data_IF_562143558380
#
_entry.id   IF_562143558380
#
_cell.length_a   1.000
_cell.length_b   1.000
_cell.length_c   1.000
_cell.angle_alpha   90.00
_cell.angle_beta   90.00
_cell.angle_gamma   90.00
#
_symmetry.space_group_name_H-M   'P 1'
#
loop_
_entity.id
_entity.type
_entity.pdbx_description
1 polymer ?
#
# COMPACT_ATOMS: atom_id res chain seq x y z
N UNK A 1 -45.35 51.30 33.48
CA UNK A 1 -44.37 51.39 33.43
C UNK A 1 -44.06 50.14 32.76
N UNK A 2 -43.44 50.14 31.07
CA UNK A 2 -43.84 48.78 30.35
C UNK A 2 -42.66 48.34 29.80
N UNK A 3 -41.84 47.53 30.82
CA UNK A 3 -41.26 46.56 30.49
C UNK A 3 -40.63 46.00 29.24
N UNK A 4 -41.83 45.63 28.87
CA UNK A 4 -41.62 45.33 26.96
C UNK A 4 -40.97 45.98 26.65
N UNK A 5 -40.78 47.06 26.24
CA UNK A 5 -40.17 48.64 25.40
C UNK A 5 -38.84 48.32 25.32
N UNK A 6 -38.42 48.31 27.00
CA UNK A 6 -36.88 48.39 27.03
C UNK A 6 -36.15 47.03 27.50
N UNK A 7 -36.42 45.86 26.93
CA UNK A 7 -36.19 44.49 26.28
C UNK A 7 -35.80 44.12 25.35
N UNK A 8 -36.94 44.60 24.66
CA UNK A 8 -36.39 44.98 23.26
C UNK A 8 -35.79 46.33 22.53
N UNK A 9 -35.70 47.15 23.35
CA UNK A 9 -34.61 48.22 22.68
C UNK A 9 -33.27 47.49 23.21
N UNK A 10 -32.85 46.94 24.02
CA UNK A 10 -31.62 46.64 25.05
C UNK A 10 -31.26 45.12 23.79
N UNK A 11 -31.92 44.29 23.14
CA UNK A 11 -31.79 43.12 22.34
C UNK A 11 -31.56 44.03 21.10
N UNK A 12 -32.34 44.64 20.44
CA UNK A 12 -31.55 45.86 19.06
C UNK A 12 -30.25 46.07 19.16
N UNK A 13 -29.99 46.86 20.45
CA UNK A 13 -29.02 47.26 20.72
C UNK A 13 -27.18 46.77 20.17
N UNK A 14 -27.72 44.97 21.28
CA UNK A 14 -26.93 44.13 21.19
C UNK A 14 -26.78 43.53 20.28
N UNK A 15 -27.69 43.45 19.04
CA UNK A 15 -27.24 43.02 17.80
C UNK A 15 -27.11 43.82 16.69
N UNK A 16 -27.41 45.27 17.18
CA UNK A 16 -26.76 46.27 16.25
C UNK A 16 -25.43 46.78 16.09
N UNK A 17 -25.31 46.38 17.49
CA UNK A 17 -23.63 46.18 17.80
C UNK A 17 -22.67 44.98 17.53
N UNK A 18 -23.29 43.97 17.60
CA UNK A 18 -22.93 42.65 16.68
C UNK A 18 -22.72 42.58 15.85
N UNK A 19 -23.59 43.17 14.99
CA UNK A 19 -23.64 42.90 13.35
C UNK A 19 -22.50 44.68 12.67
N UNK A 20 -22.37 45.19 13.61
CA UNK A 20 -21.25 46.50 13.55
C UNK A 20 -20.07 46.04 13.96
N UNK A 21 -19.73 44.88 14.92
CA UNK A 21 -18.52 43.96 15.34
C UNK A 21 -17.83 43.43 13.55
N UNK A 22 -19.16 42.80 13.50
CA UNK A 22 -18.63 41.46 12.47
C UNK A 22 -18.45 42.17 11.51
N UNK A 23 -19.10 43.31 10.67
CA UNK A 23 -18.50 44.50 9.62
C UNK A 23 -17.55 44.91 9.76
N UNK A 24 -17.44 45.55 10.75
CA UNK A 24 -15.53 45.79 10.69
C UNK A 24 -14.93 44.56 10.80
N UNK A 25 -14.49 43.49 11.71
CA UNK A 25 -13.83 42.71 11.50
C UNK A 25 -13.35 42.05 9.78
N UNK A 26 -14.84 41.70 9.14
CA UNK A 26 -14.53 41.36 7.38
C UNK A 26 -14.23 42.45 6.70
N UNK A 27 -14.46 43.69 7.32
CA UNK A 27 -14.19 44.92 6.25
C UNK A 27 -12.33 45.13 6.49
N UNK A 28 -11.89 44.98 7.87
CA UNK A 28 -10.70 44.76 7.91
C UNK A 28 -9.31 43.49 7.38
N UNK A 29 -10.60 42.42 7.77
CA UNK A 29 -9.90 40.85 7.25
C UNK A 29 -9.70 41.46 4.99
N UNK A 30 -11.08 41.74 4.85
CA UNK A 30 -10.96 41.69 3.24
C UNK A 30 -9.52 42.94 3.04
N UNK A 31 -9.62 44.14 3.67
CA UNK A 31 -8.61 45.20 3.37
C UNK A 31 -7.24 44.70 3.83
N UNK A 32 -7.32 43.91 4.43
CA UNK A 32 -5.51 42.98 4.99
C UNK A 32 -5.10 42.14 3.87
N UNK A 33 -6.51 41.53 3.37
CA UNK A 33 -6.05 41.00 1.74
C UNK A 33 -5.85 40.99 0.78
N UNK A 34 -6.16 42.59 0.67
CA UNK A 34 -5.90 43.53 -0.98
C UNK A 34 -4.79 44.23 -0.31
N UNK A 35 -4.48 44.87 0.55
CA UNK A 35 -2.94 44.80 1.05
C UNK A 35 -1.95 43.57 0.63
N UNK A 36 -2.41 43.04 1.08
CA UNK A 36 -1.60 41.35 0.89
C UNK A 36 -1.16 41.08 -0.47
N UNK A 37 -2.64 40.91 -0.90
CA UNK A 37 -2.38 40.81 -2.68
C UNK A 37 -2.03 41.93 -3.62
N UNK A 38 -1.62 43.07 -3.31
CA UNK A 38 -0.64 44.02 -3.91
C UNK A 38 0.38 44.16 -3.18
N UNK A 39 0.81 43.80 -2.30
CA UNK A 39 1.81 43.27 -2.02
C UNK A 39 2.62 41.84 -3.27
N UNK A 40 2.12 41.20 -3.05
CA UNK A 40 2.10 39.49 -3.63
C UNK A 40 2.29 40.16 -5.02
N UNK A 41 1.59 41.23 -5.60
CA UNK A 41 1.82 41.23 -7.25
C UNK A 41 3.14 42.45 -7.20
N UNK A 42 3.50 42.85 -5.90
CA UNK A 42 4.51 43.81 -6.44
C UNK A 42 6.06 43.04 -6.20
N UNK A 43 5.73 41.89 -5.47
CA UNK A 43 6.85 40.73 -5.16
C UNK A 43 7.34 39.76 -6.46
N UNK A 44 6.12 39.58 -7.02
CA UNK A 44 6.08 38.85 -8.40
C UNK A 44 6.44 39.79 -9.69
N UNK A 45 5.91 40.72 -9.87
CA UNK A 45 6.60 41.98 -10.73
C UNK A 45 7.96 42.05 -10.53
N UNK A 46 8.80 41.74 -9.59
CA UNK A 46 10.24 42.03 -9.16
C UNK A 46 11.47 40.72 -9.65
N UNK A 47 10.70 39.52 -9.81
CA UNK A 47 11.20 38.08 -9.78
C UNK A 47 11.40 38.57 -11.52
N UNK A 48 12.69 38.43 -11.89
CA UNK A 48 13.30 38.34 -13.15
C UNK A 48 12.19 37.73 -14.40
N UNK A 49 11.99 38.59 -15.51
CA UNK A 49 11.39 38.23 -16.40
C UNK A 49 12.28 37.20 -17.58
N UNK A 50 13.24 36.38 -16.66
CA UNK A 50 13.81 35.36 -17.76
C UNK A 50 13.62 33.97 -17.60
N UNK A 51 12.16 33.96 -16.79
CA UNK A 51 10.97 32.53 -16.70
C UNK A 51 9.67 32.92 -17.26
N UNK A 52 9.49 33.64 -18.07
CA UNK A 52 8.01 33.79 -18.52
C UNK A 52 7.54 32.72 -19.97
N UNK A 53 7.16 31.77 -19.68
CA UNK A 53 6.50 31.15 -20.72
C UNK A 53 6.77 31.15 -22.44
N UNK A 54 7.57 29.74 -22.70
CA UNK A 54 7.26 28.99 -24.35
C UNK A 54 5.90 29.18 -24.09
N UNK A 55 4.74 29.95 -25.02
CA UNK A 55 3.65 29.53 -25.02
C UNK A 55 3.11 29.78 -26.63
N UNK A 56 3.21 28.01 -27.17
CA UNK A 56 2.45 28.53 -28.61
C UNK A 56 1.59 26.74 -28.78
N UNK A 57 0.48 26.98 -29.24
CA UNK A 57 0.23 25.19 -29.17
C UNK A 57 0.28 24.06 -29.26
N UNK A 58 -0.12 23.30 -28.25
CA UNK A 58 0.44 21.76 -28.18
C UNK A 58 1.46 21.40 -26.80
N UNK A 59 1.12 20.57 -26.05
CA UNK A 59 1.68 19.88 -24.91
C UNK A 59 3.05 20.76 -24.76
N UNK A 60 3.20 21.46 -23.50
CA UNK A 60 4.55 22.01 -22.93
C UNK A 60 5.30 20.54 -22.61
N UNK A 61 6.45 20.50 -24.09
CA UNK A 61 7.73 19.33 -23.45
C UNK A 61 8.23 20.06 -22.73
N UNK A 62 8.68 19.64 -21.57
CA UNK A 62 9.13 19.73 -20.43
C UNK A 62 10.59 19.55 -20.79
N UNK A 63 11.99 19.82 -20.72
CA UNK A 63 13.18 19.92 -21.01
C UNK A 63 13.44 18.45 -20.65
N UNK A 64 14.04 17.52 -20.76
CA UNK A 64 13.88 16.05 -20.98
C UNK A 64 15.27 15.84 -19.70
N UNK A 65 16.52 16.90 -19.97
CA UNK A 65 17.87 16.88 -19.53
C UNK A 65 17.19 17.72 -18.00
N UNK A 66 16.03 18.45 -17.51
CA UNK A 66 15.10 18.76 -15.90
C UNK A 66 15.05 17.58 -15.13
N UNK A 67 14.06 16.88 -16.24
CA UNK A 67 13.65 15.43 -15.66
C UNK A 67 14.52 14.76 -15.36
N UNK A 68 15.64 14.44 -16.03
CA UNK A 68 16.49 13.59 -15.95
C UNK A 68 17.59 13.93 -14.68
N UNK A 69 17.83 15.32 -14.40
CA UNK A 69 18.19 15.74 -13.13
C UNK A 69 17.12 15.21 -12.18
N UNK A 70 15.98 15.85 -12.00
CA UNK A 70 15.00 15.62 -10.80
C UNK A 70 15.05 13.91 -10.41
N UNK A 71 15.00 12.92 -11.69
CA UNK A 71 15.23 11.69 -11.82
C UNK A 71 16.54 11.02 -11.47
N UNK A 72 17.41 11.62 -11.13
CA UNK A 72 19.05 11.13 -11.38
C UNK A 72 19.35 10.22 -10.44
N UNK A 73 18.47 10.17 -8.88
CA UNK A 73 19.11 8.93 -8.37
C UNK A 73 18.05 7.53 -8.31
N UNK A 74 16.62 7.84 -8.98
CA UNK A 74 16.66 6.96 -9.44
C UNK A 74 17.05 6.20 -10.81
N UNK A 75 17.62 6.91 -11.98
CA UNK A 75 18.57 6.61 -12.56
C UNK A 75 19.79 5.96 -11.90
N UNK A 76 19.86 5.81 -10.84
CA UNK A 76 21.65 5.82 -10.22
C UNK A 76 21.10 4.21 -9.75
N UNK A 77 19.87 3.87 -9.53
CA UNK A 77 19.25 2.68 -8.61
C UNK A 77 18.49 1.81 -9.94
N UNK A 78 17.90 2.26 -10.79
CA UNK A 78 16.89 1.49 -11.89
C UNK A 78 17.65 1.00 -13.11
N UNK A 79 18.86 2.61 -13.01
CA UNK A 79 19.25 2.57 -14.46
C UNK A 79 18.54 3.24 -15.47
N UNK A 80 18.65 3.62 -16.65
CA UNK A 80 18.23 4.71 -17.79
C UNK A 80 17.22 3.79 -18.13
N UNK A 81 17.18 2.32 -18.87
CA UNK A 81 16.06 1.36 -18.80
C UNK A 81 15.03 1.71 -18.22
N UNK A 82 15.56 0.93 -16.41
CA UNK A 82 14.64 0.91 -15.80
C UNK A 82 13.39 1.96 -15.62
N UNK A 83 14.02 3.45 -15.80
CA UNK A 83 13.49 4.53 -15.32
C UNK A 83 12.87 4.86 -16.97
N UNK A 84 13.55 4.76 -18.18
CA UNK A 84 12.41 4.95 -19.30
C UNK A 84 11.16 4.03 -19.31
N UNK A 85 11.17 2.86 -18.75
CA UNK A 85 10.21 1.77 -18.75
C UNK A 85 8.40 2.81 -17.47
N UNK A 86 9.88 3.21 -16.66
CA UNK A 86 8.69 3.75 -15.49
C UNK A 86 7.56 5.51 -16.27
N UNK A 87 8.62 5.72 -17.17
CA UNK A 87 8.13 7.24 -17.46
C UNK A 87 7.44 6.65 -19.07
N UNK A 88 7.42 5.79 -19.83
CA UNK A 88 6.32 5.42 -20.71
C UNK A 88 5.01 4.62 -20.24
N UNK A 89 5.15 4.07 -18.47
CA UNK A 89 4.04 3.61 -17.96
C UNK A 89 2.76 4.45 -17.13
N UNK A 90 1.34 3.92 -17.69
CA UNK A 90 0.49 4.29 -17.08
C UNK A 90 -0.49 3.43 -15.67
N UNK A 91 -0.24 4.15 -14.87
CA UNK A 91 -0.62 3.74 -13.46
C UNK A 91 -2.09 4.06 -13.29
N UNK A 92 -2.94 3.10 -12.54
CA UNK A 92 -4.61 3.80 -12.05
C UNK A 92 -5.06 3.48 -11.17
N UNK A 93 -5.44 4.41 -9.97
CA UNK A 93 -5.40 4.71 -8.74
C UNK A 93 -7.01 4.68 -8.27
N UNK A 94 -7.41 3.59 -7.53
CA UNK A 94 -8.96 3.54 -6.99
C UNK A 94 -8.70 3.73 -5.62
N UNK A 95 -9.44 5.20 -5.27
CA UNK A 95 -9.32 5.77 -3.70
C UNK A 95 -7.98 6.39 -3.19
N UNK A 96 -8.48 7.53 -3.44
CA UNK A 96 -7.15 8.61 -3.34
C UNK A 96 -7.14 9.20 -1.36
N UNK A 97 -7.43 7.82 -0.82
CA UNK A 97 -7.61 8.40 0.68
C UNK A 97 -5.76 8.09 1.68
N UNK A 98 -5.74 8.08 2.42
CA UNK A 98 -4.24 8.09 3.62
C UNK A 98 -3.43 6.75 2.34
N UNK A 99 -4.20 5.78 1.53
CA UNK A 99 -3.36 4.69 1.10
C UNK A 99 -2.56 5.25 -0.46
N UNK A 100 -3.71 5.24 -1.17
CA UNK A 100 -3.68 5.70 -2.83
C UNK A 100 -3.47 7.33 -3.39
N UNK A 101 -3.20 8.34 -2.05
CA UNK A 101 -2.56 9.61 -2.24
C UNK A 101 -1.38 9.33 -2.33
N UNK A 102 -0.61 8.52 -0.84
CA UNK A 102 0.61 7.98 -1.09
C UNK A 102 1.12 7.43 -1.89
N UNK A 103 0.22 6.78 -2.49
CA UNK A 103 1.10 5.52 -3.63
C UNK A 103 1.37 6.87 -5.19
N UNK A 104 0.05 7.38 -5.27
CA UNK A 104 0.04 8.38 -6.02
C UNK A 104 1.76 9.39 -5.93
N UNK A 105 1.67 9.91 -4.94
CA UNK A 105 2.64 10.97 -4.89
C UNK A 105 4.69 10.46 -4.96
N UNK A 106 4.56 9.17 -4.78
CA UNK A 106 5.69 8.47 -5.15
C UNK A 106 5.90 7.83 -6.40
N UNK A 107 4.45 7.29 -6.65
CA UNK A 107 4.41 6.90 -8.45
C UNK A 107 5.52 8.14 -9.37
N UNK A 108 4.73 9.14 -9.29
CA UNK A 108 5.20 10.08 -9.86
C UNK A 108 6.65 10.76 -9.55
N UNK A 109 6.74 10.92 -8.10
CA UNK A 109 8.30 10.77 -7.90
C UNK A 109 9.37 10.35 -8.46
N UNK A 110 8.92 8.50 -8.49
CA UNK A 110 9.45 8.05 -9.06
C UNK A 110 9.92 7.94 -10.47
N UNK A 111 8.96 8.45 -11.05
CA UNK A 111 9.04 8.58 -12.80
C UNK A 111 7.96 8.24 -13.70
N UNK A 112 6.74 7.78 -12.96
CA UNK A 112 5.39 7.76 -13.41
C UNK A 112 5.07 8.57 -14.47
N UNK A 113 4.80 8.97 -15.54
CA UNK A 113 4.37 10.21 -16.24
C UNK A 113 2.75 10.01 -16.55
N UNK A 114 2.32 8.90 -16.51
CA UNK A 114 1.00 8.97 -16.59
C UNK A 114 0.01 8.26 -15.39
N UNK A 115 -0.95 8.95 -15.01
CA UNK A 115 -1.86 8.63 -13.81
C UNK A 115 -2.70 8.94 -14.08
N UNK A 116 -4.06 8.03 -13.66
CA UNK A 116 -5.15 7.83 -13.31
C UNK A 116 -5.67 8.29 -12.19
N UNK A 117 -6.25 9.04 -11.22
CA UNK A 117 -6.81 8.94 -10.44
C UNK A 117 -8.20 9.07 -10.27
N UNK A 118 -9.24 8.07 -9.59
CA UNK A 118 -10.14 8.06 -9.40
C UNK A 118 -10.82 8.15 -7.97
N UNK A 119 -11.32 9.06 -7.27
CA UNK A 119 -12.25 9.16 -6.03
C UNK A 119 -13.40 10.02 -5.79
N UNK A 120 -14.30 9.48 -5.32
CA UNK A 120 -15.69 10.58 -5.36
C UNK A 120 -15.35 11.64 -4.20
N UNK A 121 -14.80 11.01 -3.65
CA UNK A 121 -14.75 11.70 -1.66
C UNK A 121 -14.01 13.64 -2.05
N UNK A 122 -14.58 14.46 -0.88
CA UNK A 122 -14.09 15.61 -0.76
C UNK A 122 -13.01 15.53 0.70
N UNK A 123 -12.26 16.12 0.30
CA UNK A 123 -11.07 16.53 1.48
C UNK A 123 -11.90 16.75 2.85
N UNK A 124 -11.72 16.10 3.58
CA UNK A 124 -12.14 16.70 4.74
C UNK A 124 -11.28 16.94 6.33
N UNK A 125 -11.49 17.77 7.60
CA UNK A 125 -10.23 18.09 8.36
C UNK A 125 -9.93 16.47 8.87
N UNK A 126 -11.01 15.56 8.93
CA UNK A 126 -10.44 14.61 9.78
C UNK A 126 -9.51 13.62 8.69
N UNK A 127 -9.33 14.18 7.05
CA UNK A 127 -8.47 13.38 6.38
C UNK A 127 -6.68 14.27 6.42
N UNK A 128 -6.71 14.94 7.02
CA UNK A 128 -6.05 16.04 7.00
C UNK A 128 -4.42 14.94 8.08
N UNK A 129 -4.78 14.13 8.70
CA UNK A 129 -4.07 13.32 9.53
C UNK A 129 -3.32 12.36 8.96
N UNK A 130 -3.56 11.98 7.70
CA UNK A 130 -3.29 11.05 6.26
C UNK A 130 -3.29 11.30 5.23
N UNK A 131 -3.83 11.83 4.84
CA UNK A 131 -3.70 11.90 3.52
C UNK A 131 -2.33 12.85 2.95
N UNK A 132 -1.61 12.36 1.99
CA UNK A 132 -0.38 13.01 1.47
C UNK A 132 -0.14 13.79 1.21
N UNK A 133 -0.72 15.15 0.82
CA UNK A 133 -0.56 16.37 0.67
C UNK A 133 -1.54 17.28 0.62
N UNK A 134 -3.21 17.23 1.23
CA UNK A 134 -3.75 17.72 1.56
C UNK A 134 -3.62 18.68 2.88
N UNK A 135 -3.78 19.80 2.41
CA UNK A 135 -3.65 20.92 3.32
C UNK A 135 -5.32 21.57 4.19
N UNK A 136 -5.47 22.48 5.02
CA UNK A 136 -6.30 23.21 5.40
C UNK A 136 -7.44 23.74 4.47
N UNK A 137 -6.70 24.57 3.28
CA UNK A 137 -7.05 25.17 2.37
C UNK A 137 -7.83 24.02 1.26
N UNK A 138 -7.77 22.78 1.12
CA UNK A 138 -8.20 21.80 0.67
C UNK A 138 -9.55 21.44 0.95
N UNK A 139 -9.75 21.55 2.42
CA UNK A 139 -10.92 21.35 2.80
C UNK A 139 -12.01 21.32 1.67
N UNK A 140 -12.95 20.41 1.51
CA UNK A 140 -13.99 20.61 0.39
C UNK A 140 -13.75 20.20 -1.00
N UNK A 141 -12.71 20.76 -1.55
CA UNK A 141 -12.26 20.28 -2.56
C UNK A 141 -12.41 18.47 -2.77
N UNK A 142 -12.46 18.31 -4.18
CA UNK A 142 -12.44 16.81 -4.31
C UNK A 142 -10.68 16.08 -4.48
N UNK A 143 -11.23 15.14 -3.95
CA UNK A 143 -9.50 14.54 -2.93
C UNK A 143 -8.82 14.65 -4.64
N UNK A 144 -9.35 14.38 -5.62
CA UNK A 144 -8.57 13.81 -6.96
C UNK A 144 -7.71 15.16 -7.18
N UNK A 145 -8.56 15.98 -6.96
CA UNK A 145 -8.23 17.60 -7.53
C UNK A 145 -7.21 18.19 -6.50
N UNK A 146 -7.78 17.94 -5.39
CA UNK A 146 -6.30 18.47 -4.85
C UNK A 146 -4.74 17.73 -4.43
N UNK A 147 -5.37 16.95 -4.80
CA UNK A 147 -4.05 15.81 -5.07
C UNK A 147 -3.37 16.47 -6.98
N UNK A 148 -3.82 16.30 -7.59
CA UNK A 148 -3.42 16.68 -9.11
C UNK A 148 -2.72 17.99 -9.13
N UNK A 149 -3.63 19.18 -8.08
CA UNK A 149 -2.51 20.21 -7.90
C UNK A 149 -1.49 20.15 -7.62
N UNK A 150 -1.13 19.73 -5.93
CA UNK A 150 0.15 19.48 -6.21
C UNK A 150 1.15 18.30 -6.31
N UNK A 151 0.64 17.91 -7.02
CA UNK A 151 1.39 16.74 -8.12
C UNK A 151 1.64 17.50 -9.48
N UNK A 152 1.17 17.74 -10.11
CA UNK A 152 1.53 19.03 -10.94
C UNK A 152 2.77 19.76 -10.49
N UNK A 153 2.50 20.52 -9.13
CA UNK A 153 3.47 21.19 -8.46
C UNK A 153 5.12 20.95 -8.63
N UNK A 154 5.07 19.16 -8.28
CA UNK A 154 6.13 18.67 -8.11
C UNK A 154 6.82 17.91 -9.61
N UNK A 155 5.88 17.54 -10.28
CA UNK A 155 5.95 16.87 -11.80
C UNK A 155 5.42 17.14 -12.76
N UNK A 156 5.32 18.89 -13.19
CA UNK A 156 4.67 19.27 -14.06
C UNK A 156 4.77 18.67 -15.44
N UNK A 157 5.75 17.90 -16.01
CA UNK A 157 5.34 16.78 -17.20
C UNK A 157 4.66 15.90 -16.44
N UNK A 158 4.38 15.50 -15.45
CA UNK A 158 3.23 14.19 -15.63
C UNK A 158 2.03 14.40 -15.62
N UNK A 159 1.41 13.61 -17.09
CA UNK A 159 -0.23 13.20 -17.05
C UNK A 159 -0.56 13.10 -15.59
N UNK A 160 -1.87 13.97 -15.14
CA UNK A 160 -2.73 13.51 -14.43
C UNK A 160 -3.93 13.38 -14.56
N UNK A 161 -4.64 12.30 -14.98
CA UNK A 161 -6.28 12.35 -14.65
C UNK A 161 -6.75 12.11 -13.47
N UNK A 162 -7.61 13.31 -13.19
CA UNK A 162 -8.64 13.31 -12.24
C UNK A 162 -10.19 13.03 -12.15
N UNK A 163 -10.42 12.26 -11.98
CA UNK A 163 -11.88 11.16 -12.34
C UNK A 163 -12.52 10.96 -11.16
N UNK A 164 -13.73 12.50 -10.98
CA UNK A 164 -14.67 12.31 -9.74
C UNK A 164 -15.47 11.41 -10.09
N UNK A 165 -15.34 10.31 -9.65
CA UNK A 165 -16.72 9.48 -9.88
C UNK A 165 -16.46 8.20 -8.94
N UNK A 166 -17.98 7.54 -8.39
CA UNK A 166 -17.67 6.46 -7.48
C UNK A 166 -17.69 4.96 -8.60
N UNK A 167 -16.51 4.43 -8.12
CA UNK A 167 -16.57 3.26 -8.64
C UNK A 167 -17.91 2.11 -8.84
N UNK A 168 -18.44 1.62 -9.74
CA UNK A 168 -18.94 0.64 -9.86
C UNK A 168 -18.83 -0.07 -10.62
N UNK A 169 -19.98 -1.17 -10.86
CA UNK A 169 -20.00 -2.06 -12.22
C UNK A 169 -20.08 -1.38 -13.03
N UNK A 170 -21.20 -0.27 -13.06
CA UNK A 170 -21.54 0.32 -14.31
C UNK A 170 -20.33 0.91 -15.63
N UNK A 171 -19.37 1.65 -14.44
CA UNK A 171 -18.40 2.66 -14.72
C UNK A 171 -17.44 1.94 -14.68
N UNK A 172 -17.10 0.80 -13.99
CA UNK A 172 -15.28 0.15 -14.54
C UNK A 172 -14.81 -0.14 -15.81
N UNK A 173 -15.23 -0.91 -16.92
CA UNK A 173 -14.93 -0.81 -18.32
C UNK A 173 -14.19 0.54 -18.40
N UNK A 174 -15.03 1.46 -18.55
CA UNK A 174 -15.02 3.30 -18.87
C UNK A 174 -13.45 3.71 -18.05
N UNK A 175 -13.51 3.39 -16.33
CA UNK A 175 -12.95 3.84 -15.61
C UNK A 175 -11.35 3.40 -15.63
N UNK A 176 -11.21 1.70 -16.32
CA UNK A 176 -9.94 1.03 -16.22
C UNK A 176 -9.10 0.98 -17.80
N UNK A 177 -10.35 1.65 -18.08
CA UNK A 177 -9.77 1.55 -19.78
C UNK A 177 -8.32 2.30 -20.20
N UNK A 178 -7.61 2.27 -21.16
CA UNK A 178 -6.31 2.42 -21.71
C UNK A 178 -4.92 1.21 -21.20
N UNK A 179 -5.85 0.23 -20.92
CA UNK A 179 -4.32 -0.40 -20.98
C UNK A 179 -3.09 -0.29 -19.81
N UNK A 180 -3.59 0.09 -18.86
CA UNK A 180 -2.83 0.33 -18.11
C UNK A 180 -1.55 -0.73 -17.22
N UNK A 181 -0.41 -0.31 -17.15
CA UNK A 181 0.45 -1.25 -16.60
C UNK A 181 0.32 -1.64 -15.64
N UNK A 182 -0.58 -0.87 -14.47
CA UNK A 182 -0.91 -1.22 -12.90
C UNK A 182 -2.27 -0.63 -12.38
N UNK A 183 -2.80 -1.67 -11.76
CA UNK A 183 -4.21 -0.62 -11.02
C UNK A 183 -3.46 -0.68 -9.43
N UNK A 184 -3.91 0.22 -9.10
CA UNK A 184 -3.65 -0.10 -7.51
C UNK A 184 -4.89 0.38 -6.72
N UNK A 185 -5.44 -0.67 -5.95
CA UNK A 185 -6.68 -0.71 -5.32
C UNK A 185 -6.56 -0.24 -3.82
N UNK A 186 -6.79 0.76 -3.45
CA UNK A 186 -6.42 1.60 -2.09
C UNK A 186 -8.47 2.06 -2.06
N UNK A 187 -9.23 1.36 -1.57
CA UNK A 187 -11.05 1.61 -1.44
C UNK A 187 -11.03 0.79 -0.26
N UNK A 188 -11.52 1.37 0.72
CA UNK A 188 -12.40 0.65 2.04
C UNK A 188 -13.78 0.04 2.19
N UNK A 189 -14.19 0.43 1.26
CA UNK A 189 -15.55 -0.32 0.97
C UNK A 189 -15.68 -2.10 0.45
N UNK A 190 -15.72 -2.76 1.47
CA UNK A 190 -15.59 -4.32 0.94
C UNK A 190 -16.07 -4.40 -0.32
N UNK A 191 -17.27 -4.49 -0.77
CA UNK A 191 -18.14 -4.69 -1.83
C UNK A 191 -17.44 -4.71 -2.81
N UNK A 192 -17.19 -3.04 -2.94
CA UNK A 192 -16.27 -1.88 -3.99
C UNK A 192 -15.44 -1.98 -4.69
N UNK A 193 -14.47 -2.94 -2.85
CA UNK A 193 -13.76 -3.52 -3.47
C UNK A 193 -13.33 -5.19 -3.94
N UNK A 194 -14.19 -5.86 -3.34
CA UNK A 194 -13.99 -7.37 -4.36
C UNK A 194 -14.78 -7.26 -5.36
N UNK A 195 -15.52 -6.37 -6.06
CA UNK A 195 -15.64 -6.16 -7.71
C UNK A 195 -14.64 -5.85 -8.34
N UNK A 196 -14.01 -4.75 -7.88
CA UNK A 196 -12.47 -3.93 -9.11
C UNK A 196 -11.86 -4.90 -8.64
N UNK A 197 -11.41 -6.12 -7.99
CA UNK A 197 -10.33 -7.43 -7.44
C UNK A 197 -10.54 -8.60 -8.38
N UNK A 198 -12.57 -8.76 -8.37
CA UNK A 198 -12.55 -9.73 -9.57
C UNK A 198 -12.66 -8.95 -10.51
N UNK A 199 -12.92 -8.20 -11.09
CA UNK A 199 -13.19 -7.52 -12.46
C UNK A 199 -11.53 -7.94 -13.01
N UNK A 200 -10.83 -7.24 -12.50
CA UNK A 200 -9.59 -7.07 -12.53
C UNK A 200 -8.72 -8.66 -13.16
N UNK A 201 -9.23 -9.32 -12.13
CA UNK A 201 -8.23 -10.75 -12.40
C UNK A 201 -8.95 -11.36 -13.24
N UNK A 202 -10.37 -11.55 -13.74
CA UNK A 202 -11.08 -11.81 -15.05
C UNK A 202 -10.69 -11.30 -16.12
N UNK A 203 -10.45 -10.11 -16.32
CA UNK A 203 -9.77 -9.27 -17.56
C UNK A 203 -8.36 -9.46 -17.85
N UNK A 204 -7.42 -10.07 -16.60
CA UNK A 204 -6.46 -10.18 -16.77
C UNK A 204 -5.42 -8.96 -16.32
N UNK A 205 -5.93 -7.78 -15.74
CA UNK A 205 -5.93 -6.58 -15.65
C UNK A 205 -4.81 -6.57 -14.22
N UNK A 206 -3.38 -6.20 -14.44
CA UNK A 206 -2.49 -6.23 -13.42
C UNK A 206 -2.65 -5.21 -12.38
N UNK A 207 -3.01 -6.13 -10.97
CA UNK A 207 -3.38 -5.02 -9.64
C UNK A 207 -2.63 -5.55 -8.30
N UNK A 208 -2.42 -4.46 -7.32
CA UNK A 208 -2.44 -4.62 -6.19
C UNK A 208 -2.61 -3.55 -5.41
N UNK A 209 -3.49 -4.44 -3.99
CA UNK A 209 -4.48 -4.07 -3.30
C UNK A 209 -3.79 -3.45 -1.74
N UNK A 210 -4.54 -2.41 -1.24
CA UNK A 210 -4.16 -2.21 0.08
C UNK A 210 -5.50 -3.54 0.80
N UNK A 211 -4.52 -3.83 2.17
CA UNK A 211 -5.81 -4.21 2.65
C UNK A 211 -5.66 -3.73 4.27
N UNK A 212 -5.81 -4.24 5.79
CA UNK A 212 -6.29 -3.28 6.38
C UNK A 212 -5.61 -2.26 7.01
N UNK A 213 -5.31 -1.42 7.10
CA UNK A 213 -4.43 0.13 7.70
C UNK A 213 -4.14 0.68 8.89
N UNK A 214 -6.05 0.37 8.89
CA UNK A 214 -6.34 1.14 10.37
C UNK A 214 -6.16 0.10 10.97
N UNK A 215 -6.23 0.83 12.56
CA UNK A 215 -6.19 0.39 14.18
C UNK A 215 -4.93 -0.57 14.32
N UNK A 216 -3.88 -0.16 13.71
CA UNK A 216 -2.58 -0.23 13.52
C UNK A 216 -1.53 0.61 13.68
N UNK A 217 -0.35 0.26 14.50
CA UNK A 217 0.87 1.05 14.44
C UNK A 217 2.30 0.54 13.99
N UNK A 218 2.49 -0.74 14.21
CA UNK A 218 4.27 -1.40 13.76
C UNK A 218 4.47 -1.49 12.30
N UNK A 219 5.28 -0.83 11.82
CA UNK A 219 5.95 -0.46 10.61
C UNK A 219 6.39 -2.18 10.08
N UNK A 220 6.91 -2.72 11.37
CA UNK A 220 7.39 -4.09 11.08
C UNK A 220 6.60 -4.99 10.68
N UNK A 221 5.46 -4.73 10.80
CA UNK A 221 4.75 -6.15 10.49
C UNK A 221 3.50 -6.32 9.30
N UNK A 222 4.17 -5.14 8.44
CA UNK A 222 3.51 -4.61 6.50
C UNK A 222 4.38 -6.28 6.03
N UNK A 223 3.58 -6.39 5.14
CA UNK A 223 4.27 -7.23 4.59
C UNK A 223 3.24 -7.46 3.01
N UNK A 224 4.17 -8.02 2.16
CA UNK A 224 3.60 -8.36 0.83
C UNK A 224 3.22 -9.21 0.50
N UNK A 225 2.43 -10.25 -0.30
CA UNK A 225 2.27 -11.55 -0.51
C UNK A 225 0.61 -11.68 -0.95
N UNK A 226 0.69 -12.48 -1.73
CA UNK A 226 -0.62 -12.91 -2.93
C UNK A 226 -1.96 -12.96 -1.42
N UNK A 227 -3.14 -13.15 -1.97
CA UNK A 227 -4.23 -12.74 -0.99
C UNK A 227 -4.69 -14.24 -0.32
N UNK A 228 -4.14 -15.50 -1.10
CA UNK A 228 -4.33 -16.72 -0.75
C UNK A 228 -3.65 -16.63 0.37
N UNK A 229 -2.38 -16.24 0.90
CA UNK A 229 -1.12 -16.63 1.49
C UNK A 229 -1.14 -16.09 2.95
N UNK A 230 -2.13 -14.42 2.77
CA UNK A 230 -2.29 -13.64 3.43
C UNK A 230 -2.53 -14.40 5.25
N UNK A 231 -2.07 -13.94 6.60
CA UNK A 231 -2.10 -14.14 7.28
C UNK A 231 -2.35 -12.78 8.39
N UNK A 232 -3.20 -13.19 9.48
CA UNK A 232 -3.97 -12.20 10.81
C UNK A 232 -4.11 -10.76 10.22
N UNK A 233 -4.79 -10.73 9.31
CA UNK A 233 -5.61 -8.96 8.83
C UNK A 233 -6.86 -9.96 8.85
N UNK A 234 -7.95 -9.12 9.57
CA UNK A 234 -9.07 -9.19 9.35
C UNK A 234 -9.73 -8.70 7.73
N UNK A 235 -9.78 -7.76 7.87
CA UNK A 235 -10.19 -7.05 6.16
C UNK A 235 -9.34 -8.07 5.03
N UNK A 236 -7.85 -9.01 4.97
CA UNK A 236 -7.40 -9.35 3.74
C UNK A 236 -8.14 -10.63 4.17
N UNK A 237 -8.36 -11.16 5.50
CA UNK A 237 -9.24 -13.02 5.59
C UNK A 237 -10.39 -12.37 4.98
N UNK A 238 -11.20 -11.14 5.34
CA UNK A 238 -12.59 -11.29 4.93
C UNK A 238 -12.70 -11.15 3.10
N UNK A 239 -11.84 -10.27 2.40
CA UNK A 239 -11.32 -10.54 0.95
C UNK A 239 -11.29 -11.81 0.75
N UNK A 240 -10.21 -12.51 1.40
CA UNK A 240 -10.02 -14.12 0.41
C UNK A 240 -10.78 -14.72 0.66
N UNK A 241 -11.71 -14.78 1.64
CA UNK A 241 -12.78 -15.60 1.96
C UNK A 241 -14.04 -15.43 0.60
N UNK A 242 -13.93 -14.40 0.62
CA UNK A 242 -15.43 -13.74 -0.09
C UNK A 242 -14.83 -13.99 -1.88
N UNK A 243 -13.92 -13.68 -2.49
CA UNK A 243 -13.14 -13.85 -3.68
C UNK A 243 -13.30 -15.01 -3.82
N UNK A 244 -12.59 -16.31 -2.58
CA UNK A 244 -12.46 -17.78 -2.95
C UNK A 244 -14.20 -18.39 -3.62
N UNK A 245 -15.07 -17.71 -2.99
CA UNK A 245 -16.48 -18.06 -3.17
C UNK A 245 -16.89 -17.72 -4.12
N UNK A 246 -16.19 -16.42 -4.56
CA UNK A 246 -16.67 -16.14 -6.16
C UNK A 246 -15.62 -16.92 -7.47
N UNK A 247 -14.80 -17.40 -7.13
CA UNK A 247 -13.96 -18.08 -7.69
C UNK A 247 -12.26 -18.06 -7.88
N UNK A 248 -12.31 -16.90 -7.00
CA UNK A 248 -10.69 -16.10 -7.46
C UNK A 248 -10.36 -16.76 -6.10
N UNK A 249 -9.12 -17.99 -6.21
CA UNK A 249 -7.85 -18.64 -4.98
C UNK A 249 -7.31 -17.93 -5.06
N UNK A 250 -6.66 -17.61 -5.76
CA UNK A 250 -5.00 -16.71 -5.57
C UNK A 250 -4.78 -15.72 -7.08
N UNK A 251 -3.27 -15.35 -7.13
CA UNK A 251 -3.26 -14.36 -8.53
C UNK A 251 -2.90 -12.97 -8.12
N UNK A 252 -3.37 -12.32 -6.77
CA UNK A 252 -3.71 -10.79 -6.54
C UNK A 252 -2.86 -10.55 -5.51
N UNK A 253 -2.17 -9.50 -5.78
CA UNK A 253 -0.94 -9.11 -4.87
C UNK A 253 -1.25 -8.10 -3.97
N UNK A 254 -1.06 -7.95 -2.61
CA UNK A 254 -1.85 -7.63 -1.83
C UNK A 254 -0.71 -6.79 -0.64
N UNK A 255 -1.11 -5.50 -0.48
CA UNK A 255 -0.23 -5.00 1.09
C UNK A 255 -1.29 -5.22 2.17
N UNK A 256 -0.81 -6.12 3.49
CA UNK A 256 -1.18 -6.09 4.43
C UNK A 256 -0.36 -6.43 5.50
N UNK A 257 -1.12 -6.28 7.22
CA UNK A 257 -0.28 -6.15 7.99
C UNK A 257 -0.56 -7.25 8.66
N UNK A 258 0.42 -8.22 9.75
CA UNK A 258 0.16 -9.23 10.60
C UNK A 258 -0.19 -8.79 11.46
N UNK A 259 0.02 -7.54 12.39
CA UNK A 259 -0.82 -6.96 13.40
C UNK A 259 -1.49 -7.00 13.87
N UNK A 260 -2.05 -7.57 15.12
CA UNK A 260 -3.08 -7.56 15.42
C UNK A 260 -3.57 -6.14 16.30
N UNK A 261 -5.31 -5.77 15.47
CA UNK A 261 -5.48 -4.15 15.85
C UNK A 261 -5.66 -4.38 17.87
N UNK A 262 -4.67 -3.46 18.62
CA UNK A 262 -4.69 -3.38 19.35
C UNK A 262 -5.28 -1.98 20.11
N UNK A 263 -6.25 -1.07 19.57
CA UNK A 263 -7.29 -0.15 19.58
C UNK A 263 -8.48 0.10 19.70
N UNK A 264 -9.56 0.17 20.57
CA UNK A 264 -11.04 0.29 20.74
C UNK A 264 -11.53 0.96 19.72
N UNK A 265 -12.41 0.44 19.41
CA UNK A 265 -13.22 1.29 18.10
C UNK A 265 -14.01 2.94 18.66
N UNK A 266 -13.97 4.05 18.12
CA UNK A 266 -14.36 4.94 18.74
C UNK A 266 -15.94 4.66 18.94
N UNK A 267 -16.69 5.05 19.95
CA UNK A 267 -17.91 5.34 20.13
C UNK A 267 -18.56 6.51 18.96
N UNK A 268 -19.87 5.60 18.80
CA UNK A 268 -20.47 6.61 17.67
C UNK A 268 -21.15 7.78 18.90
N UNK A 269 -20.74 8.93 18.56
CA UNK A 269 -21.51 10.27 19.12
C UNK A 269 -22.85 10.46 19.16
N UNK A 270 -23.75 9.66 20.16
CA UNK A 270 -25.00 10.19 19.89
C UNK A 270 -26.06 10.97 19.28
N UNK A 271 -25.64 11.85 18.95
CA UNK A 271 -26.03 13.52 18.25
C UNK A 271 -25.87 13.23 16.73
N UNK A 272 -25.07 12.08 16.24
CA UNK A 272 -24.46 11.75 14.81
C UNK A 272 -25.59 10.49 14.43
N UNK A 273 -26.46 9.83 15.04
CA UNK A 273 -27.33 8.77 15.04
C UNK A 273 -28.68 9.39 14.40
N UNK A 274 -29.44 11.06 14.92
CA UNK A 274 -30.02 11.56 14.30
C UNK A 274 -29.95 12.34 12.54
N UNK A 275 -29.00 12.42 12.45
CA UNK A 275 -28.29 13.15 11.03
C UNK A 275 -27.92 11.76 10.45
N UNK A 276 -27.79 10.60 10.61
CA UNK A 276 -26.72 9.77 9.89
C UNK A 276 -27.42 9.56 8.58
N UNK A 277 -28.18 9.84 8.01
CA UNK A 277 -28.84 10.28 6.24
C UNK A 277 -28.27 10.87 5.58
N UNK A 278 -27.28 12.44 6.27
CA UNK A 278 -26.63 13.44 5.93
C UNK A 278 -25.53 13.37 5.56
N UNK A 279 -24.55 11.92 5.88
CA UNK A 279 -23.38 12.32 5.70
C UNK A 279 -22.97 10.83 5.09
N UNK A 280 -24.09 10.18 4.75
CA UNK A 280 -23.48 9.18 4.36
C UNK A 280 -24.59 8.87 3.04
N UNK A 281 -23.82 8.89 1.46
CA UNK A 281 -24.50 8.86 0.56
C UNK A 281 -25.11 7.72 0.22
N UNK A 282 -25.12 6.19 1.26
CA UNK A 282 -25.47 5.01 1.20
C UNK A 282 -26.60 4.54 2.93
N UNK A 283 -27.67 4.13 2.57
CA UNK A 283 -28.38 3.15 3.40
C UNK A 283 -27.75 1.82 3.69
N UNK A 284 -26.88 2.05 4.53
CA UNK A 284 -26.20 1.04 5.80
C UNK A 284 -25.14 1.23 6.57
N UNK A 285 -24.50 2.66 6.70
CA UNK A 285 -23.43 2.70 7.43
C UNK A 285 -23.45 2.86 8.88
N UNK A 286 -23.87 1.76 9.58
CA UNK A 286 -23.70 1.33 11.69
C UNK A 286 -22.37 0.92 11.25
N UNK A 287 -21.00 1.69 11.32
CA UNK A 287 -19.70 1.34 11.73
C UNK A 287 -19.08 2.48 12.33
N UNK A 288 -18.82 1.78 13.74
CA UNK A 288 -17.86 2.28 14.30
C UNK A 288 -16.95 2.63 14.18
N UNK A 289 -15.88 4.26 13.91
CA UNK A 289 -14.78 4.41 13.44
C UNK A 289 -13.64 3.84 13.68
N UNK A 290 -13.13 3.22 12.79
CA UNK A 290 -11.68 2.56 12.99
C UNK A 290 -10.77 3.40 13.00
N UNK A 291 -10.41 3.80 14.35
CA UNK A 291 -9.04 4.71 14.44
C UNK A 291 -8.00 4.43 13.57
N UNK A 292 -7.16 5.94 12.69
CA UNK A 292 -6.02 5.54 11.79
C UNK A 292 -5.06 6.23 12.41
N UNK A 293 -3.64 5.96 12.64
CA UNK A 293 -2.67 5.96 12.72
C UNK A 293 -1.87 6.94 11.36
N UNK A 294 -1.79 7.75 11.01
CA UNK A 294 -2.09 8.04 9.45
C UNK A 294 -0.39 7.70 8.82
N UNK A 295 0.97 7.14 9.73
CA UNK A 295 1.93 6.88 8.97
C UNK A 295 1.95 5.24 9.12
N UNK A 296 0.30 4.71 9.18
CA UNK A 296 0.48 3.36 8.68
C UNK A 296 -0.17 3.11 7.10
N UNK A 297 -1.19 3.83 6.89
CA UNK A 297 -1.38 4.15 5.61
C UNK A 297 -0.43 4.36 4.50
N UNK A 298 0.15 5.41 4.78
CA UNK A 298 1.33 6.27 4.06
C UNK A 298 2.18 5.28 4.15
N UNK A 299 3.13 4.21 4.76
CA UNK A 299 4.03 3.43 4.58
C UNK A 299 3.38 1.98 3.54
N UNK A 300 1.55 1.76 4.13
CA UNK A 300 1.29 0.81 2.61
C UNK A 300 0.95 1.83 1.27
N UNK A 301 0.86 2.61 1.16
CA UNK A 301 0.59 3.44 -0.21
C UNK A 301 2.36 3.69 -0.64
N UNK A 302 2.96 3.90 0.14
CA UNK A 302 4.72 3.81 0.01
C UNK A 302 5.17 2.14 -0.49
N UNK A 303 4.44 1.62 0.23
CA UNK A 303 5.40 -0.01 -0.21
C UNK A 303 5.01 -0.87 -1.37
N UNK A 304 3.29 0.05 -2.03
CA UNK A 304 2.18 -0.16 -3.61
C UNK A 304 3.25 0.31 -4.29
N UNK A 305 3.58 1.69 -4.03
CA UNK A 305 4.89 2.28 -5.16
C UNK A 305 5.77 1.72 -5.29
N UNK A 306 6.81 0.84 -4.78
CA UNK A 306 7.99 0.24 -4.19
C UNK A 306 7.82 -1.13 -5.34
N UNK A 307 6.40 -1.71 -4.82
CA UNK A 307 6.30 -2.41 -5.69
C UNK A 307 5.85 -2.25 -7.54
N UNK A 308 5.24 -1.39 -7.62
CA UNK A 308 4.98 -0.70 -9.07
C UNK A 308 5.91 -0.61 -9.87
N UNK A 309 6.88 0.01 -8.91
CA UNK A 309 8.26 0.64 -10.02
C UNK A 309 9.31 -0.43 -9.75
N UNK A 310 9.68 -1.76 -8.93
CA UNK A 310 10.37 -2.15 -9.09
C UNK A 310 9.72 -3.02 -10.39
N UNK A 311 8.58 -3.20 -9.96
CA UNK A 311 7.89 -4.25 -11.49
C UNK A 311 8.19 -4.03 -12.66
N UNK A 312 7.71 -2.74 -12.60
CA UNK A 312 7.54 -1.91 -14.01
C UNK A 312 9.27 -1.93 -14.41
N UNK A 313 9.71 -1.61 -14.20
CA UNK A 313 11.32 -1.08 -14.02
C UNK A 313 11.84 -2.06 -14.46
N UNK A 314 11.62 -3.50 -14.20
CA UNK A 314 12.21 -5.07 -14.58
C UNK A 314 13.35 -5.26 -12.73
N UNK A 315 13.25 -4.88 -12.12
CA UNK A 315 14.16 -4.50 -11.20
C UNK A 315 13.70 -5.45 -10.30
N UNK A 316 14.71 -7.21 -9.86
CA UNK A 316 14.11 -7.69 -9.45
C UNK A 316 14.12 -7.63 -7.83
N UNK A 317 12.74 -8.00 -7.31
CA UNK A 317 12.31 -8.50 -5.96
C UNK A 317 12.24 -9.56 -5.53
N UNK A 318 12.57 -10.18 -4.34
CA UNK A 318 12.20 -11.50 -3.73
C UNK A 318 11.41 -11.16 -2.68
N UNK A 319 10.01 -10.90 -2.71
CA UNK A 319 9.16 -10.39 -1.11
C UNK A 319 9.11 -11.99 -0.96
N UNK A 320 9.27 -11.55 0.30
CA UNK A 320 9.44 -12.69 1.98
C UNK A 320 8.07 -12.48 2.23
N UNK A 321 7.63 -14.13 1.95
CA UNK A 321 5.57 -13.44 1.65
C UNK A 321 5.00 -13.49 3.24
N UNK A 322 5.82 -14.22 4.28
CA UNK A 322 5.12 -14.24 5.78
C UNK A 322 6.11 -13.86 6.59
N UNK A 323 6.75 -12.98 7.11
CA UNK A 323 7.64 -12.98 8.60
C UNK A 323 6.77 -13.05 9.59
N UNK A 324 7.83 -13.26 10.99
CA UNK A 324 7.29 -13.28 12.05
C UNK A 324 6.43 -14.12 12.55
N UNK A 325 6.53 -15.34 12.07
CA UNK A 325 5.39 -16.92 12.46
C UNK A 325 5.77 -17.68 13.50
N UNK A 326 6.27 -16.77 14.72
CA UNK A 326 6.79 -17.71 15.63
C UNK A 326 6.09 -19.03 16.59
N UNK A 327 4.63 -18.90 16.20
CA UNK A 327 4.04 -20.28 16.69
C UNK A 327 4.35 -21.15 15.40
N UNK A 328 4.54 -20.74 13.85
CA UNK A 328 5.01 -21.92 12.63
C UNK A 328 6.36 -22.34 13.00
N UNK A 329 7.26 -21.66 13.37
CA UNK A 329 8.96 -22.06 13.49
C UNK A 329 8.97 -22.69 14.84
N UNK A 330 8.32 -22.22 15.88
CA UNK A 330 8.12 -23.54 16.98
C UNK A 330 7.65 -24.89 16.66
N UNK A 331 6.39 -24.85 15.77
CA UNK A 331 6.19 -26.35 15.50
C UNK A 331 6.28 -26.84 14.32
N UNK A 332 7.59 -25.93 13.00
CA UNK A 332 8.19 -27.04 12.44
C UNK A 332 9.60 -27.30 13.19
N UNK A 333 10.16 -26.29 14.04
CA UNK A 333 11.68 -27.02 15.38
C UNK A 333 11.08 -28.08 15.81
N UNK A 334 9.78 -28.42 16.36
CA UNK A 334 9.41 -29.74 16.92
C UNK A 334 8.85 -31.02 16.04
N UNK A 335 8.24 -30.48 15.04
CA UNK A 335 8.13 -31.53 14.00
C UNK A 335 9.60 -32.03 13.64
N UNK A 336 11.06 -31.16 13.13
CA UNK A 336 11.63 -31.39 12.82
C UNK A 336 12.42 -32.37 13.60
N UNK A 337 12.26 -32.01 15.28
CA UNK A 337 13.10 -32.94 16.48
C UNK A 337 12.39 -33.99 16.34
N UNK A 338 11.19 -34.37 16.31
CA UNK A 338 10.60 -35.57 16.24
C UNK A 338 10.97 -36.41 15.19
N UNK A 339 11.32 -36.01 13.92
CA UNK A 339 11.82 -36.86 12.95
C UNK A 339 13.52 -37.27 13.18
N UNK A 340 13.87 -36.37 13.55
CA UNK A 340 15.27 -36.76 13.78
C UNK A 340 15.07 -37.76 14.98
N UNK A 341 14.56 -37.49 16.08
CA UNK A 341 14.49 -38.53 17.18
C UNK A 341 14.07 -40.38 16.45
N UNK A 342 12.96 -39.95 15.61
CA UNK A 342 12.42 -41.20 14.92
C UNK A 342 13.45 -42.23 13.79
N UNK A 343 13.95 -41.10 12.76
CA UNK A 343 14.87 -41.86 11.90
C UNK A 343 16.49 -41.66 12.46
N UNK A 344 16.83 -40.56 13.14
CA UNK A 344 18.50 -40.74 13.41
C UNK A 344 18.56 -41.30 15.09
N UNK A 345 17.77 -40.78 16.19
CA UNK A 345 17.87 -41.72 17.45
C UNK A 345 18.37 -40.52 17.89
N UNK A 346 18.11 -39.02 17.66
CA UNK A 346 18.73 -38.17 18.38
C UNK A 346 18.01 -37.74 19.14
N UNK A 347 18.36 -37.03 20.43
CA UNK A 347 17.39 -36.46 21.36
C UNK A 347 17.20 -35.28 21.20
N UNK A 348 18.45 -34.41 20.85
CA UNK A 348 18.36 -32.65 20.64
C UNK A 348 18.69 -32.76 19.46
N UNK A 349 17.88 -31.13 18.56
CA UNK A 349 19.28 -30.93 17.15
C UNK A 349 19.30 -29.42 17.11
N UNK A 350 20.71 -28.75 17.21
CA UNK A 350 21.96 -27.59 16.92
C UNK A 350 21.13 -26.36 16.48
N UNK A 351 19.87 -26.83 16.20
CA UNK A 351 18.97 -25.48 15.54
C UNK A 351 17.75 -25.31 16.49
N UNK A 352 17.76 -23.85 17.01
CA UNK A 352 16.82 -23.05 17.79
C UNK A 352 15.22 -22.88 16.78
N UNK A 353 14.34 -22.54 17.69
CA UNK A 353 12.79 -21.90 16.63
C UNK A 353 13.01 -20.56 15.21
N UNK A 354 14.17 -20.04 15.81
CA UNK A 354 14.19 -18.84 15.33
C UNK A 354 15.70 -19.10 14.13
N UNK A 355 16.40 -20.21 14.29
CA UNK A 355 17.18 -20.80 13.41
C UNK A 355 15.92 -21.91 12.17
N UNK A 356 15.25 -22.30 13.04
CA UNK A 356 14.23 -23.17 12.14
C UNK A 356 13.39 -21.80 11.17
N UNK A 357 13.21 -20.53 11.83
CA UNK A 357 11.82 -19.40 10.81
C UNK A 357 13.45 -18.78 10.32
N UNK A 358 14.67 -18.67 10.18
CA UNK A 358 15.66 -18.12 9.23
C UNK A 358 15.72 -19.07 7.88
N UNK A 359 15.85 -20.55 8.18
CA UNK A 359 16.11 -21.68 7.07
C UNK A 359 14.97 -21.01 6.22
N UNK A 360 13.77 -21.55 6.99
CA UNK A 360 12.22 -20.75 6.27
C UNK A 360 12.26 -20.22 5.50
N UNK A 361 12.41 -18.76 5.94
CA UNK A 361 12.03 -17.92 5.59
C UNK A 361 13.20 -17.03 4.71
N UNK A 362 14.35 -16.90 4.99
CA UNK A 362 15.78 -16.69 4.58
C UNK A 362 16.09 -17.65 3.53
N UNK A 363 16.46 -18.77 3.31
CA UNK A 363 17.14 -19.37 2.88
C UNK A 363 16.34 -20.10 1.67
N UNK A 364 14.92 -20.46 2.21
CA UNK A 364 13.70 -21.12 1.05
C UNK A 364 12.41 -20.39 1.19
N UNK A 365 12.56 -18.72 1.40
CA UNK A 365 11.61 -17.71 1.03
C UNK A 365 10.16 -18.25 1.66
N UNK A 366 10.51 -19.28 2.44
CA UNK A 366 8.99 -20.02 2.95
C UNK A 366 8.11 -20.97 1.67
N UNK A 367 8.95 -21.72 1.17
CA UNK A 367 8.09 -22.20 0.23
C UNK A 367 8.78 -23.24 -0.02
N UNK A 368 7.89 -24.58 -0.39
CA UNK A 368 8.75 -25.68 -0.53
C UNK A 368 9.96 -25.85 -1.99
N UNK A 369 11.12 -26.16 -1.76
CA UNK A 369 11.47 -26.30 -2.99
C UNK A 369 11.65 -27.33 -3.87
N UNK A 370 10.70 -28.57 -4.02
CA UNK A 370 10.38 -29.20 -4.31
C UNK A 370 9.09 -28.85 -5.15
N UNK A 371 8.33 -28.43 -5.08
CA UNK A 371 6.77 -27.95 -5.40
C UNK A 371 6.68 -26.65 -5.36
N UNK A 372 6.89 -25.60 -4.87
CA UNK A 372 7.20 -24.08 -4.79
C UNK A 372 6.13 -23.48 -3.29
N UNK A 373 4.78 -24.86 -2.89
CA UNK A 373 3.81 -24.49 -1.75
C UNK A 373 4.23 -24.21 -0.37
N UNK A 374 3.38 -23.62 -0.56
CA UNK A 374 3.60 -23.42 1.14
C UNK A 374 2.96 -24.00 1.94
N UNK A 375 2.13 -25.00 1.82
CA UNK A 375 1.09 -25.94 2.79
C UNK A 375 1.85 -26.89 3.26
N UNK A 376 1.33 -26.38 5.13
CA UNK A 376 1.96 -27.49 5.81
C UNK A 376 3.53 -27.52 5.78
N UNK A 377 4.01 -26.74 5.86
CA UNK A 377 5.90 -26.54 5.51
C UNK A 377 6.15 -27.67 6.27
N UNK A 378 7.29 -28.11 6.49
CA UNK A 378 8.17 -29.08 7.21
C UNK A 378 9.67 -29.06 6.64
N UNK A 379 10.97 -28.96 7.41
CA UNK A 379 12.20 -29.07 7.45
C UNK A 379 12.45 -30.48 7.76
N UNK A 380 13.86 -30.77 6.88
CA UNK A 380 14.29 -32.15 6.26
C UNK A 380 15.65 -32.05 6.03
N UNK A 381 16.74 -33.17 6.58
CA UNK A 381 17.72 -32.57 6.04
C UNK A 381 17.85 -33.18 4.55
N UNK A 382 18.75 -32.39 3.80
CA UNK A 382 18.92 -33.02 2.32
C UNK A 382 19.18 -34.45 2.08
N UNK A 383 20.89 -34.22 2.55
CA UNK A 383 21.71 -34.94 2.83
C UNK A 383 21.92 -35.86 4.07
N UNK A 384 21.55 -36.69 4.29
CA UNK A 384 21.08 -37.76 5.55
C UNK A 384 21.74 -38.25 6.38
N UNK A 385 23.74 -38.32 5.50
CA UNK A 385 24.81 -38.34 6.25
C UNK A 385 25.34 -37.26 6.85
N UNK A 386 24.96 -36.42 6.49
CA UNK A 386 25.57 -34.87 7.15
C UNK A 386 24.46 -34.40 7.83
N UNK A 387 25.69 -33.57 8.94
CA UNK A 387 24.11 -32.86 10.43
C UNK A 387 23.43 -31.75 10.02
N UNK A 388 22.88 -31.94 11.06
CA UNK A 388 21.87 -30.47 10.60
C UNK A 388 22.39 -29.31 10.87
N UNK A 389 22.59 -28.34 10.03
CA UNK A 389 22.84 -26.99 9.79
C UNK A 389 22.04 -26.29 8.73
N UNK A 390 21.95 -24.74 8.58
CA UNK A 390 21.54 -24.21 7.38
C UNK A 390 21.40 -24.09 5.90
N UNK A 391 22.58 -25.20 5.58
CA UNK A 391 23.49 -25.42 4.59
C UNK A 391 22.96 -26.83 4.69
N UNK A 392 22.25 -27.74 4.86
CA UNK A 392 21.74 -29.11 4.92
C UNK A 392 20.53 -29.17 5.01
N UNK A 393 19.88 -27.84 5.31
CA UNK A 393 18.46 -28.39 5.21
C UNK A 393 17.48 -27.47 4.40
N UNK A 394 16.37 -28.29 3.98
CA UNK A 394 15.80 -28.02 2.60
C UNK A 394 14.05 -28.07 3.54
N UNK A 395 13.29 -26.90 2.88
CA UNK A 395 11.96 -26.67 2.91
C UNK A 395 10.64 -27.64 1.83
N UNK A 396 10.30 -28.55 2.60
CA UNK A 396 9.25 -29.24 1.74
C UNK A 396 7.88 -28.72 2.28
N UNK A 397 6.83 -29.82 1.19
CA UNK A 397 6.08 -29.71 2.11
C UNK A 397 5.38 -31.35 3.09
N UNK A 398 4.85 -31.44 4.14
CA UNK A 398 4.68 -32.82 4.98
C UNK A 398 4.93 -33.48 4.27
N UNK A 399 3.87 -33.91 3.09
CA UNK A 399 3.58 -35.23 2.18
C UNK A 399 5.44 -35.16 0.99
N UNK A 400 6.04 -34.41 0.94
CA UNK A 400 6.64 -34.27 0.34
C UNK A 400 8.32 -34.82 1.68
N UNK A 401 8.66 -34.46 2.74
CA UNK A 401 9.01 -34.76 3.78
C UNK A 401 9.52 -36.20 3.94
N UNK A 402 7.47 -36.55 4.09
CA UNK A 402 7.61 -38.15 4.40
C UNK A 402 8.32 -38.84 3.00
N UNK A 403 8.35 -38.50 2.26
CA UNK A 403 8.50 -39.00 0.95
C UNK A 403 10.06 -38.93 1.01
N UNK A 404 10.56 -37.88 1.35
CA UNK A 404 11.93 -37.88 1.28
C UNK A 404 12.86 -38.60 1.87
N UNK A 405 11.93 -38.69 3.72
CA UNK A 405 12.99 -39.25 4.66
C UNK A 405 12.86 -41.08 4.62
N UNK A 406 12.08 -41.27 3.24
CA UNK A 406 12.15 -43.04 2.62
C UNK A 406 12.96 -43.01 1.55
N UNK A 407 14.16 -42.21 1.16
CA UNK A 407 14.45 -42.26 0.07
C UNK A 407 16.01 -43.28 0.19
N UNK A 408 16.35 -44.08 -0.34
CA UNK A 408 17.41 -44.75 -0.07
C UNK A 408 18.89 -44.24 -0.41
N UNK A 409 18.52 -43.30 -1.97
CA UNK A 409 19.84 -42.93 -2.85
C UNK A 409 19.97 -41.32 -2.62
N UNK A 410 21.23 -41.22 -3.11
CA UNK A 410 21.24 -39.68 -2.82
C UNK A 410 20.45 -38.91 -3.62
N UNK A 411 20.06 -37.48 -2.83
CA UNK A 411 18.61 -36.78 -3.48
C UNK A 411 18.72 -36.68 -5.06
N UNK A 412 20.21 -36.67 -5.79
CA UNK A 412 20.24 -35.89 -6.80
C UNK A 412 20.59 -37.01 -7.91
N UNK A 413 20.33 -38.27 -7.66
CA UNK A 413 19.65 -39.53 -7.97
C UNK A 413 18.38 -39.49 -8.48
N UNK A 414 17.28 -39.04 -7.35
CA UNK A 414 15.73 -39.33 -7.07
C UNK A 414 15.43 -37.88 -7.58
N UNK A 415 15.99 -36.52 -7.27
CA UNK A 415 14.91 -35.04 -7.68
C UNK A 415 15.74 -34.74 -9.51
N UNK A 416 15.05 -34.11 -9.87
CA UNK A 416 15.34 -33.56 -11.47
C UNK A 416 16.40 -32.55 -11.22
N UNK A 417 17.22 -32.33 -12.22
CA UNK A 417 18.62 -31.67 -12.37
C UNK A 417 18.02 -30.23 -11.87
N UNK A 418 17.30 -29.52 -12.43
CA UNK A 418 15.80 -28.30 -11.92
C UNK A 418 16.17 -27.89 -10.58
N UNK A 419 15.92 -28.94 -9.87
CA UNK A 419 15.62 -29.40 -8.01
C UNK A 419 16.66 -29.18 -7.16
N UNK A 420 17.70 -30.00 -8.02
CA UNK A 420 19.07 -29.87 -7.51
C UNK A 420 19.64 -28.87 -7.55
N UNK A 421 19.72 -28.01 -8.73
CA UNK A 421 20.52 -26.71 -8.83
C UNK A 421 19.56 -25.78 -8.35
N UNK A 422 18.55 -25.62 -7.80
CA UNK A 422 17.81 -24.51 -7.07
C UNK A 422 18.34 -24.85 -5.53
N UNK A 423 18.34 -25.86 -4.79
CA UNK A 423 19.05 -26.46 -3.41
C UNK A 423 20.56 -25.79 -3.37
N UNK A 424 21.40 -26.27 -4.54
CA UNK A 424 22.72 -25.91 -4.26
C UNK A 424 22.48 -24.61 -4.60
N UNK A 425 22.22 -23.75 -5.01
CA UNK A 425 22.09 -22.36 -5.52
C UNK A 425 21.91 -22.17 -4.16
N UNK A 426 20.78 -22.28 -3.67
CA UNK A 426 20.80 -21.96 -1.58
C UNK A 426 21.72 -21.96 -0.76
N UNK A 427 22.01 -23.31 -1.32
CA UNK A 427 23.41 -23.11 0.06
C UNK A 427 24.54 -22.82 -0.55
N UNK A 428 24.79 -22.46 -1.88
CA UNK A 428 25.91 -21.76 -1.73
C UNK A 428 25.87 -20.28 -1.88
N UNK A 429 24.17 -19.32 -1.83
CA UNK A 429 23.97 -18.13 -1.51
C UNK A 429 23.96 -17.94 0.29
N UNK A 430 23.60 -19.37 1.17
CA UNK A 430 23.91 -18.87 2.73
C UNK A 430 25.28 -19.17 3.02
N UNK A 431 25.78 -19.95 2.18
CA UNK A 431 27.91 -20.29 2.46
C UNK A 431 28.03 -18.54 2.11
N UNK A 432 27.63 -17.94 1.20
CA UNK A 432 28.34 -16.50 1.31
C UNK A 432 28.33 -15.77 2.21
N UNK A 433 26.95 -15.90 2.07
CA UNK A 433 26.13 -14.87 3.31
C UNK A 433 26.99 -15.08 4.44
N UNK A 434 27.21 -16.34 4.58
CA UNK A 434 27.92 -17.15 6.13
C UNK A 434 29.07 -16.48 6.30
N UNK A 435 29.91 -15.68 5.21
CA UNK A 435 31.31 -15.59 5.38
C UNK A 435 30.96 -13.81 5.93
N UNK A 436 30.07 -13.31 6.14
CA UNK A 436 29.90 -11.92 6.66
C UNK A 436 29.19 -11.61 8.10
N UNK A 437 28.94 -12.77 8.52
CA UNK A 437 27.98 -12.98 10.49
C UNK A 437 29.44 -13.16 10.94
#
# INVERSE_FOLDING_TARGET
MNLSNVKLQFALTALGASLATGIAILSYQDHKRRIRAEALKKEVSLIPKTTRNIHLNGEVAFDESLIKEQLARNIAFLGEEGVEKLRKSFVIIVGIGGVGSWAALMLIRSGVSHIRIIDFDQVTLSSLNRHAVATHSDVGTPKVIALQKHLKEIAPWAKVEPIIELFTKESATKLLSGDANFIVDAIDNIDTKLFLLKYCHDKKLPIISSMGAGAKADPSRIQMSDISITIEDPLARTVRRRLKKMGVDSGITVVYSTEKPNVKLLPLEENKVQNAGDYATLPDFRSRILPVLGTIPAIFGMSIATYIVTKIAGHHIEPLPNKNRDGLYSRMHRDLLNRERRNNKEEAIPLDAREVGYIFEEIWRGKSAISGSVEKPAIVKWHKDQPLNPQNCVVMTKKEADTHDKLTVNPEEYYSPDIVNLVNARFQEEKDISNFR
#
